data_IF_311419122773
#
_entry.id   IF_311419122773
#
_cell.length_a   1.000
_cell.length_b   1.000
_cell.length_c   1.000
_cell.angle_alpha   90.00
_cell.angle_beta   90.00
_cell.angle_gamma   90.00
#
_symmetry.space_group_name_H-M   'P 1'
#
loop_
_entity.id
_entity.type
_entity.pdbx_description
1 polymer ?
#
# COMPACT_ATOMS: atom_id res chain seq x y z
N UNK A 1 19.27 16.26 3.26
CA UNK A 1 18.04 15.45 2.22
C UNK A 1 18.18 14.27 3.18
N UNK A 2 16.94 13.70 3.18
CA UNK A 2 16.80 12.80 4.20
C UNK A 2 16.75 11.44 2.96
N UNK A 3 17.14 10.33 3.06
CA UNK A 3 17.22 9.41 2.20
C UNK A 3 15.90 8.73 1.89
N UNK A 4 15.26 8.36 2.59
CA UNK A 4 13.34 8.32 1.89
C UNK A 4 12.61 9.47 1.37
N UNK A 5 12.90 10.86 1.40
CA UNK A 5 12.92 11.92 0.37
C UNK A 5 13.34 11.64 -0.92
N UNK A 6 14.51 11.12 -1.01
CA UNK A 6 14.97 10.81 -2.43
C UNK A 6 14.32 9.34 -3.20
N UNK A 7 14.03 8.26 -2.63
CA UNK A 7 13.29 6.95 -2.66
C UNK A 7 11.95 7.65 -2.83
N UNK A 8 11.40 8.74 -2.57
CA UNK A 8 9.78 9.29 -2.42
C UNK A 8 9.82 9.69 -4.11
N UNK A 9 10.93 11.21 -4.07
CA UNK A 9 10.87 11.99 -5.32
C UNK A 9 12.01 11.00 -7.03
N UNK A 10 12.39 9.92 -6.49
CA UNK A 10 12.86 8.61 -7.39
C UNK A 10 11.82 7.77 -7.87
N UNK A 11 10.94 7.22 -7.16
CA UNK A 11 10.03 6.16 -7.17
C UNK A 11 8.48 6.79 -7.23
N UNK A 12 7.70 7.32 -6.38
CA UNK A 12 6.75 7.71 -6.30
C UNK A 12 5.90 7.87 -7.31
N UNK A 13 6.51 8.65 -8.10
CA UNK A 13 5.25 8.68 -9.39
C UNK A 13 5.38 7.44 -10.33
N UNK A 14 6.16 6.52 -10.24
CA UNK A 14 6.16 4.91 -10.81
C UNK A 14 5.24 4.15 -9.69
N UNK A 15 5.23 3.96 -8.64
CA UNK A 15 4.42 3.51 -7.20
C UNK A 15 3.00 3.47 -7.52
N UNK A 16 2.71 5.00 -7.57
CA UNK A 16 1.42 5.71 -7.59
C UNK A 16 0.64 5.06 -8.97
N UNK A 17 1.61 5.45 -10.22
CA UNK A 17 0.88 4.92 -11.61
C UNK A 17 0.42 3.11 -11.45
N UNK A 18 1.32 2.36 -10.84
CA UNK A 18 1.42 1.15 -10.29
C UNK A 18 -0.01 0.88 -9.69
N UNK A 19 0.22 1.57 -8.45
CA UNK A 19 -1.19 0.96 -7.56
C UNK A 19 -2.05 1.60 -7.99
N UNK A 20 -2.46 2.97 -8.81
CA UNK A 20 -3.45 3.24 -9.40
C UNK A 20 -3.91 1.68 -10.55
N UNK A 21 -3.22 1.40 -11.39
CA UNK A 21 -3.22 0.40 -11.94
C UNK A 21 -3.98 -1.10 -11.38
N UNK A 22 -3.40 -1.18 -10.15
CA UNK A 22 -3.39 -2.27 -9.61
C UNK A 22 -4.60 -2.54 -8.56
N UNK A 23 -5.10 -2.09 -8.12
CA UNK A 23 -6.09 -1.43 -6.69
C UNK A 23 -7.53 -0.49 -7.10
N UNK A 24 -7.50 -0.04 -8.66
CA UNK A 24 -8.41 1.17 -8.84
C UNK A 24 -9.12 1.94 -8.01
N UNK A 25 -9.11 3.03 -8.08
CA UNK A 25 -9.22 4.18 -7.53
C UNK A 25 -8.25 5.03 -6.71
N UNK A 26 -8.68 6.78 -7.14
CA UNK A 26 -7.62 7.38 -6.75
C UNK A 26 -7.44 7.75 -5.72
N UNK A 27 -7.55 7.65 -4.99
CA UNK A 27 -7.60 7.86 -3.01
C UNK A 27 -6.87 6.96 -2.58
N UNK A 28 -7.75 5.22 -2.82
CA UNK A 28 -6.83 4.10 -2.81
C UNK A 28 -5.41 4.19 -2.83
N UNK A 29 -5.08 4.43 -4.23
CA UNK A 29 -3.97 4.09 -4.33
C UNK A 29 -3.12 5.21 -3.76
N UNK A 30 -3.52 6.83 -3.73
CA UNK A 30 -2.78 7.69 -3.17
C UNK A 30 -2.76 7.26 -1.34
N UNK A 31 -3.38 6.90 -0.93
CA UNK A 31 -3.63 5.89 0.81
C UNK A 31 -2.35 4.98 0.64
N UNK A 32 -2.14 3.95 -0.24
CA UNK A 32 -1.75 3.12 -0.54
C UNK A 32 -0.27 3.23 -0.73
N UNK A 33 0.04 4.66 -1.13
CA UNK A 33 1.27 4.97 -1.88
C UNK A 33 1.87 5.46 0.04
N UNK A 34 0.85 6.39 0.75
CA UNK A 34 1.64 6.60 2.16
C UNK A 34 1.82 5.29 2.79
N UNK A 35 0.88 5.00 3.13
CA UNK A 35 1.08 3.20 3.49
C UNK A 35 2.43 2.85 3.11
N UNK A 36 2.49 2.70 1.99
CA UNK A 36 3.84 2.12 1.72
C UNK A 36 5.31 2.54 2.03
N UNK A 37 5.48 4.06 1.93
CA UNK A 37 6.72 4.81 2.60
C UNK A 37 6.34 5.02 4.06
N UNK A 38 5.64 4.80 4.81
CA UNK A 38 5.51 4.91 6.24
C UNK A 38 6.09 2.94 6.58
N UNK A 39 5.37 2.26 5.74
CA UNK A 39 6.27 0.92 5.88
C UNK A 39 7.83 0.73 5.98
N UNK A 40 8.01 1.25 4.77
CA UNK A 40 9.44 1.54 4.05
C UNK A 40 10.12 2.32 5.21
N UNK A 41 9.89 3.70 5.52
CA UNK A 41 10.22 4.07 7.00
C UNK A 41 10.75 3.14 8.52
N UNK A 42 10.05 2.44 8.24
CA UNK A 42 9.81 1.33 9.56
C UNK A 42 10.70 0.60 9.33
N UNK A 43 10.82 -0.28 8.14
CA UNK A 43 11.97 -0.84 7.56
C UNK A 43 13.34 -1.08 6.81
N UNK A 44 13.78 0.31 7.39
CA UNK A 44 14.83 1.52 6.50
C UNK A 44 15.96 0.89 6.68
N UNK A 45 15.95 0.47 8.06
CA UNK A 45 17.38 -0.31 8.44
C UNK A 45 17.65 -1.25 7.31
N UNK A 46 17.10 -2.22 6.91
CA UNK A 46 16.72 -3.57 5.88
C UNK A 46 17.66 -2.53 4.89
N UNK A 47 16.75 -1.80 3.82
CA UNK A 47 17.19 -1.30 2.62
C UNK A 47 18.58 -1.16 2.29
N UNK A 48 19.52 -0.97 3.67
CA UNK A 48 21.09 -0.75 3.00
C UNK A 48 21.79 -2.12 2.38
N UNK A 49 20.81 -3.14 2.54
CA UNK A 49 21.32 -4.59 2.26
C UNK A 49 20.34 -4.89 0.92
N UNK A 50 19.27 -4.19 0.10
CA UNK A 50 19.24 -4.78 -0.41
C UNK A 50 19.61 -3.88 -2.08
N UNK A 51 19.86 -5.13 -2.58
CA UNK A 51 20.44 -5.00 -4.12
C UNK A 51 19.74 -4.02 -5.17
N UNK A 52 18.01 -3.82 -5.27
CA UNK A 52 17.90 -2.69 -5.79
C UNK A 52 16.80 -1.84 -5.03
N UNK A 53 16.60 -0.77 -4.48
CA UNK A 53 15.74 0.15 -3.93
C UNK A 53 14.40 0.32 -4.30
N UNK A 54 14.48 0.14 -5.83
CA UNK A 54 13.02 0.28 -6.18
C UNK A 54 12.53 -1.24 -6.64
N UNK A 55 12.99 -2.09 -6.60
CA UNK A 55 12.21 -2.98 -6.20
C UNK A 55 11.70 -4.30 -5.02
N UNK A 56 12.44 -3.23 -4.21
CA UNK A 56 11.90 -3.44 -2.81
C UNK A 56 10.79 -2.75 -2.17
N UNK A 57 10.79 -1.28 -2.94
CA UNK A 57 9.54 -0.14 -2.72
C UNK A 57 8.28 -0.60 -3.01
N UNK A 58 8.60 -1.88 -4.94
CA UNK A 58 7.46 -2.21 -5.34
C UNK A 58 7.12 -3.19 -4.18
N UNK A 59 7.86 -4.46 -4.13
CA UNK A 59 7.94 -5.17 -2.94
C UNK A 59 6.48 -5.18 -1.61
N UNK A 60 7.36 -4.13 -1.17
CA UNK A 60 5.98 -3.49 -0.06
C UNK A 60 5.07 -2.66 -0.37
N UNK A 61 4.57 -1.93 -1.81
CA UNK A 61 3.78 -1.77 -1.86
C UNK A 61 2.68 -2.82 -2.53
N UNK A 62 3.43 -4.33 -3.01
CA UNK A 62 2.19 -4.96 -3.46
C UNK A 62 1.89 -5.47 -2.14
N UNK A 63 2.45 -5.86 -0.85
CA UNK A 63 1.87 -6.63 0.22
C UNK A 63 1.35 -5.10 1.12
N UNK A 64 1.36 -3.98 1.20
CA UNK A 64 0.39 -3.21 1.40
C UNK A 64 -1.08 -3.09 0.89
N UNK A 65 -0.81 -3.30 -0.37
CA UNK A 65 -2.38 -3.19 -1.20
C UNK A 65 -2.57 -4.44 -1.15
N UNK A 66 -2.33 -5.81 -1.30
CA UNK A 66 -2.83 -6.85 -0.80
C UNK A 66 -3.61 -7.08 0.55
N UNK A 67 -3.00 -6.67 1.28
CA UNK A 67 -3.71 -6.43 2.68
C UNK A 67 -4.67 -5.42 3.01
N UNK A 68 -4.25 -4.33 2.44
CA UNK A 68 -5.81 -3.33 2.23
C UNK A 68 -6.71 -4.32 1.71
N UNK A 69 -6.82 -4.74 0.26
CA UNK A 69 -8.03 -5.96 -0.18
C UNK A 69 -8.51 -6.73 0.52
N UNK A 70 -7.81 -7.45 1.48
CA UNK A 70 -8.00 -9.03 2.16
C UNK A 70 -9.36 -7.87 3.26
N UNK A 71 -8.51 -6.99 3.77
CA UNK A 71 -9.12 -6.15 5.37
C UNK A 71 -10.50 -5.58 4.69
N UNK A 72 -10.50 -5.14 3.30
CA UNK A 72 -11.66 -4.38 2.72
C UNK A 72 -12.93 -5.62 2.62
N UNK A 73 -12.56 -6.55 1.96
CA UNK A 73 -13.46 -7.82 1.61
C UNK A 73 -14.01 -8.42 3.54
N UNK A 74 -12.86 -8.58 4.24
CA UNK A 74 -13.61 -8.71 5.60
C UNK A 74 -14.51 -7.43 6.08
N UNK A 75 -14.50 -6.58 5.61
CA UNK A 75 -15.16 -5.59 6.18
C UNK A 75 -16.99 -5.44 5.51
N UNK A 76 -16.66 -5.91 4.14
CA UNK A 76 -18.07 -6.38 3.35
C UNK A 76 -18.66 -7.31 3.91
N UNK A 77 -18.24 -8.78 4.12
CA UNK A 77 -18.21 -10.12 4.92
C UNK A 77 -19.14 -9.96 6.41
N UNK A 78 -18.83 -8.39 7.24
CA UNK A 78 -19.37 -8.09 8.55
C UNK A 78 -21.38 -8.73 8.35
N UNK A 79 -21.39 -9.40 9.65
CA UNK A 79 -22.69 -10.01 9.74
C UNK A 79 -24.25 -9.09 9.60
N UNK A 80 -23.96 -7.56 9.59
CA UNK A 80 -25.12 -6.85 10.23
C UNK A 80 -26.02 -6.86 9.57
N UNK A 81 -25.81 -6.89 7.95
CA UNK A 81 -27.24 -7.18 6.85
C UNK A 81 -27.38 -8.62 6.51
N UNK A 82 -27.30 -9.26 8.01
CA UNK A 82 -27.92 -10.37 7.45
C UNK A 82 -29.18 -11.09 8.74
N UNK A 83 -29.22 -9.55 9.34
CA UNK A 83 -30.21 -9.51 10.86
C UNK A 83 -31.32 -8.89 10.14
N UNK A 84 -31.35 -8.33 9.44
CA UNK A 84 -33.18 -7.17 8.64
C UNK A 84 -33.97 -8.35 8.32
N UNK A 85 -34.18 -9.33 8.98
CA UNK A 85 -35.55 -10.24 9.47
C UNK A 85 -36.71 -9.74 10.11
N UNK A 86 -37.54 -9.29 9.55
CA UNK A 86 -38.95 -8.73 10.69
C UNK A 86 -39.27 -9.98 11.23
N UNK A 87 -40.21 -9.57 12.31
CA UNK A 87 -41.10 -10.19 12.91
C UNK A 87 -42.24 -8.88 13.66
#
# INVERSE_FOLDING_TARGET
MNDLERLYRDHGPALLAYLRRRFAGRQVAEDLLQETFVQALRTFDGLAQAASPRAWLFAIARHVGLSAQRRRRETTLSPETAAALPQ
#
